data_IF_164042162007
#
_entry.id   IF_164042162007
#
_cell.length_a   1.000
_cell.length_b   1.000
_cell.length_c   1.000
_cell.angle_alpha   90.00
_cell.angle_beta   90.00
_cell.angle_gamma   90.00
#
_symmetry.space_group_name_H-M   'P 1'
#
loop_
_entity.id
_entity.type
_entity.pdbx_description
1 polymer ?
#
# COMPACT_ATOMS: atom_id res chain seq x y z
N UNK A 1 12.83 -6.89 -3.73
CA UNK A 1 12.89 -7.11 -1.69
C UNK A 1 11.45 -7.75 -1.95
N UNK A 2 11.51 -8.04 -0.65
CA UNK A 2 10.45 -9.30 0.28
C UNK A 2 9.82 -8.29 0.64
N UNK A 3 8.01 -8.16 0.46
CA UNK A 3 7.41 -7.79 1.51
C UNK A 3 7.25 -8.53 2.99
N UNK A 4 7.69 -9.79 2.88
CA UNK A 4 7.95 -10.19 4.82
C UNK A 4 9.11 -9.34 5.12
N UNK A 5 10.02 -8.94 4.89
CA UNK A 5 10.82 -7.93 5.70
C UNK A 5 10.53 -6.66 6.19
N UNK A 6 10.07 -6.07 4.87
CA UNK A 6 9.48 -4.98 5.25
C UNK A 6 8.02 -4.94 6.59
N UNK A 7 7.02 -5.90 5.83
CA UNK A 7 6.30 -6.13 6.77
C UNK A 7 6.83 -6.69 8.42
N UNK A 8 7.63 -7.38 8.74
CA UNK A 8 8.63 -8.15 9.64
C UNK A 8 8.77 -6.65 10.64
N UNK A 9 9.54 -6.20 10.17
CA UNK A 9 10.35 -4.92 10.37
C UNK A 9 8.75 -3.82 11.19
N UNK A 10 7.96 -3.99 10.37
CA UNK A 10 7.15 -3.05 10.94
C UNK A 10 6.53 -3.44 12.44
N UNK A 11 6.38 -4.89 12.14
CA UNK A 11 5.74 -5.20 13.69
C UNK A 11 6.94 -5.46 14.79
N UNK A 12 7.42 -6.05 14.09
CA UNK A 12 8.83 -6.88 15.50
C UNK A 12 9.47 -5.13 15.63
N UNK A 13 9.49 -4.20 15.14
CA UNK A 13 10.39 -3.35 15.84
C UNK A 13 10.27 -2.61 17.00
N UNK A 14 8.98 -2.48 16.73
CA UNK A 14 8.33 -1.46 18.07
C UNK A 14 8.79 -2.30 19.52
N UNK A 15 8.73 -3.70 19.41
CA UNK A 15 9.18 -4.94 20.92
C UNK A 15 10.16 -4.44 20.95
N UNK A 16 11.21 -4.63 19.55
CA UNK A 16 12.12 -4.71 19.73
C UNK A 16 13.12 -3.72 20.62
N UNK A 17 12.71 -2.21 20.30
CA UNK A 17 13.11 -1.34 21.15
C UNK A 17 12.48 -0.96 21.96
N UNK A 18 11.13 -1.77 22.56
CA UNK A 18 10.80 -2.02 23.85
C UNK A 18 11.55 -2.54 24.83
N UNK A 19 11.78 -3.83 24.46
CA UNK A 19 12.66 -4.72 25.18
C UNK A 19 14.29 -4.12 25.26
N UNK A 20 14.52 -3.64 24.44
CA UNK A 20 16.11 -2.38 24.04
C UNK A 20 15.96 -1.46 25.40
N UNK A 21 15.04 -0.99 26.00
CA UNK A 21 14.51 0.22 26.75
C UNK A 21 14.70 -0.99 27.92
N UNK A 22 14.22 -1.60 27.97
CA UNK A 22 14.15 -2.47 29.53
C UNK A 22 15.00 -3.51 30.29
N UNK A 23 16.01 -3.26 29.12
CA UNK A 23 17.20 -4.12 29.85
C UNK A 23 18.15 -3.46 29.86
N UNK A 24 18.57 -1.90 29.65
CA UNK A 24 18.80 -0.95 30.06
C UNK A 24 19.73 -1.34 31.60
N UNK A 25 18.70 -1.45 32.47
CA UNK A 25 18.58 -1.43 33.60
C UNK A 25 19.71 -2.36 34.12
N UNK A 26 19.78 -3.50 33.58
CA UNK A 26 20.81 -4.29 33.77
C UNK A 26 21.90 -4.78 32.98
N UNK A 27 22.94 -4.83 33.40
CA UNK A 27 24.34 -4.14 32.57
C UNK A 27 24.93 -5.54 31.99
N UNK A 28 24.85 -6.54 33.14
CA UNK A 28 24.94 -7.74 32.95
C UNK A 28 24.48 -8.76 32.31
N UNK A 29 22.97 -8.69 31.56
CA UNK A 29 22.27 -9.57 31.23
C UNK A 29 23.51 -10.21 30.24
N UNK A 30 22.96 -11.51 29.75
CA UNK A 30 23.42 -12.31 29.16
C UNK A 30 22.65 -12.10 27.61
N UNK A 31 23.33 -11.49 26.52
CA UNK A 31 22.61 -10.86 25.62
C UNK A 31 22.37 -12.37 24.06
N UNK A 32 23.33 -13.35 24.57
CA UNK A 32 23.33 -14.50 23.79
C UNK A 32 21.66 -15.03 24.37
N UNK A 33 21.55 -15.79 25.46
CA UNK A 33 20.22 -15.77 26.11
C UNK A 33 18.91 -15.17 25.57
N UNK A 34 19.04 -13.85 25.69
CA UNK A 34 17.99 -12.84 25.49
C UNK A 34 17.46 -13.11 24.27
N UNK A 35 18.65 -13.30 23.24
CA UNK A 35 18.07 -13.70 21.48
C UNK A 35 17.26 -15.16 21.44
N UNK A 36 17.66 -15.82 22.06
CA UNK A 36 17.36 -16.96 21.85
C UNK A 36 15.62 -17.00 22.44
N UNK A 37 16.05 -16.67 23.67
CA UNK A 37 14.55 -16.60 24.33
C UNK A 37 13.43 -15.33 23.40
N UNK A 38 14.33 -14.49 22.73
CA UNK A 38 13.51 -13.52 22.09
C UNK A 38 12.50 -14.34 20.79
N UNK A 39 13.34 -15.01 19.86
CA UNK A 39 13.19 -16.07 18.70
C UNK A 39 12.34 -17.08 19.44
N UNK A 40 12.62 -18.12 20.13
CA UNK A 40 11.68 -18.75 20.55
C UNK A 40 10.50 -18.72 20.94
N UNK A 41 10.17 -17.33 21.96
CA UNK A 41 8.97 -16.91 22.16
C UNK A 41 8.35 -15.98 21.46
N UNK A 42 8.95 -15.27 20.17
CA UNK A 42 8.11 -14.86 19.00
C UNK A 42 7.77 -16.36 17.98
N UNK A 43 8.16 -17.57 17.93
CA UNK A 43 7.94 -18.60 17.43
C UNK A 43 6.62 -19.53 17.91
N UNK A 44 6.72 -19.22 19.30
CA UNK A 44 5.39 -19.52 20.03
C UNK A 44 4.58 -18.95 20.01
N UNK A 45 4.54 -17.64 20.37
CA UNK A 45 3.56 -16.63 19.86
C UNK A 45 3.04 -17.32 18.52
N UNK A 46 3.27 -17.24 17.54
CA UNK A 46 3.27 -17.11 16.04
C UNK A 46 2.22 -18.08 15.68
N UNK A 47 3.05 -19.43 16.82
CA UNK A 47 2.33 -21.19 16.58
C UNK A 47 0.77 -20.87 17.20
N UNK A 48 0.71 -20.54 18.14
CA UNK A 48 -0.64 -20.46 19.64
C UNK A 48 -1.65 -19.10 18.09
N UNK A 49 -1.09 -18.21 17.85
CA UNK A 49 -1.94 -17.70 16.59
C UNK A 49 -2.19 -17.78 15.64
N UNK A 50 -1.65 -18.80 15.19
CA UNK A 50 -2.34 -19.82 13.94
C UNK A 50 -2.83 -20.88 13.86
N UNK A 51 -2.96 -21.56 15.46
CA UNK A 51 -4.01 -22.36 16.30
C UNK A 51 -5.15 -22.07 16.68
N UNK A 52 -6.01 -20.99 16.24
CA UNK A 52 -6.57 -19.98 16.89
C UNK A 52 -7.53 -20.13 15.96
N UNK A 53 -8.79 -20.15 16.87
CA UNK A 53 -9.86 -20.21 15.83
C UNK A 53 -10.10 -18.93 15.62
N UNK A 54 -10.47 -18.74 14.35
CA UNK A 54 -10.71 -17.59 13.61
C UNK A 54 -12.05 -16.81 14.09
N UNK A 55 -12.51 -16.66 15.12
CA UNK A 55 -13.92 -16.04 16.18
C UNK A 55 -13.98 -14.65 16.37
N UNK A 56 -15.02 -13.88 16.42
CA UNK A 56 -14.95 -12.55 17.08
C UNK A 56 -14.46 -12.28 18.02
N UNK A 57 -14.77 -13.41 19.30
CA UNK A 57 -14.79 -13.77 20.84
C UNK A 57 -13.13 -14.04 20.98
N UNK A 58 -12.49 -14.23 20.46
CA UNK A 58 -10.86 -14.98 20.14
C UNK A 58 -9.88 -13.60 19.87
N UNK A 59 -10.52 -13.35 19.14
CA UNK A 59 -9.89 -11.72 18.17
C UNK A 59 -10.24 -10.84 19.65
N UNK A 60 -11.12 -10.49 19.89
CA UNK A 60 -11.54 -10.02 21.16
C UNK A 60 -10.53 -9.76 22.67
N UNK A 61 -10.58 -11.03 22.90
CA UNK A 61 -9.83 -11.67 24.10
C UNK A 61 -8.39 -11.44 23.85
N UNK A 62 -7.55 -11.60 22.54
CA UNK A 62 -6.26 -11.48 22.34
C UNK A 62 -6.24 -9.97 22.28
N UNK A 63 -6.76 -9.09 22.02
CA UNK A 63 -6.75 -7.73 21.65
C UNK A 63 -7.03 -7.53 23.46
N UNK A 64 -7.92 -7.79 24.04
CA UNK A 64 -7.30 -7.69 25.50
C UNK A 64 -6.47 -7.77 26.49
N UNK A 65 -6.24 -9.36 25.94
CA UNK A 65 -5.06 -9.79 26.54
C UNK A 65 -3.44 -8.93 25.97
N UNK A 66 -3.58 -8.69 24.98
CA UNK A 66 -2.16 -8.00 24.38
C UNK A 66 -2.24 -6.40 25.33
N UNK A 67 -3.51 -5.78 25.18
CA UNK A 67 -3.86 -4.65 25.90
C UNK A 67 -2.80 -4.23 27.27
N UNK A 68 -3.37 -6.03 28.00
CA UNK A 68 -2.84 -6.11 28.83
C UNK A 68 -1.40 -6.08 29.53
N UNK A 69 -0.87 -7.15 28.57
CA UNK A 69 0.35 -7.32 28.72
C UNK A 69 1.17 -5.82 28.38
N UNK A 70 0.99 -5.20 27.34
CA UNK A 70 1.77 -3.81 26.82
C UNK A 70 1.77 -3.16 28.14
N UNK A 71 0.69 -2.91 29.07
CA UNK A 71 -0.06 -1.86 30.07
C UNK A 71 1.08 -2.55 31.30
N UNK A 72 1.04 -3.79 31.46
CA UNK A 72 1.57 -4.61 32.33
C UNK A 72 3.21 -4.13 32.68
N UNK A 73 3.41 -4.92 30.94
CA UNK A 73 5.24 -4.56 31.18
C UNK A 73 5.46 -3.30 30.70
N UNK A 74 4.94 -2.03 30.84
CA UNK A 74 5.09 -1.02 30.86
C UNK A 74 5.20 -0.68 32.07
N UNK A 75 4.08 -0.83 32.95
CA UNK A 75 4.83 -0.56 34.76
C UNK A 75 5.09 -1.44 35.36
N UNK A 76 5.40 -2.67 35.05
CA UNK A 76 6.65 -3.09 35.50
C UNK A 76 8.09 -2.57 35.31
N UNK A 77 8.09 -1.55 34.69
CA UNK A 77 9.80 -0.69 34.38
C UNK A 77 10.06 -0.12 35.28
N UNK A 78 9.01 0.43 36.58
CA UNK A 78 8.90 1.38 37.42
C UNK A 78 9.66 -0.03 38.57
N UNK A 79 9.75 -0.99 38.45
CA UNK A 79 10.24 -2.36 39.52
C UNK A 79 11.19 -3.02 38.79
N UNK A 80 12.39 -2.57 39.60
CA UNK A 80 13.81 -2.84 39.42
C UNK A 80 13.93 -4.61 39.59
N UNK A 81 13.06 -5.44 39.45
CA UNK A 81 13.30 -6.97 39.25
C UNK A 81 13.75 -7.38 37.92
N UNK A 82 14.91 -8.30 38.10
CA UNK A 82 15.52 -8.63 36.62
C UNK A 82 14.51 -10.06 36.02
N UNK A 83 14.07 -10.88 37.23
CA UNK A 83 12.92 -11.59 36.98
C UNK A 83 11.55 -11.66 36.04
N UNK A 84 11.19 -10.43 36.96
CA UNK A 84 9.82 -9.87 36.34
C UNK A 84 10.24 -9.18 34.71
N UNK A 85 11.16 -8.75 35.07
CA UNK A 85 11.94 -8.43 33.27
C UNK A 85 11.77 -9.30 32.25
N UNK A 86 12.72 -10.73 32.70
CA UNK A 86 12.37 -11.78 32.05
C UNK A 86 11.05 -12.17 31.44
N UNK A 87 10.28 -12.10 32.58
CA UNK A 87 8.95 -12.49 32.27
C UNK A 87 8.57 -11.69 31.10
N UNK A 88 8.38 -10.50 31.10
CA UNK A 88 7.91 -9.96 30.40
C UNK A 88 8.42 -9.72 28.24
N UNK A 89 9.42 -10.05 29.29
CA UNK A 89 11.26 -10.17 27.52
C UNK A 89 10.15 -11.34 26.71
N UNK A 90 9.59 -12.32 27.54
CA UNK A 90 9.05 -13.53 26.82
C UNK A 90 7.58 -12.91 26.74
N UNK A 91 6.78 -12.36 27.46
CA UNK A 91 5.67 -12.09 27.07
C UNK A 91 5.48 -11.28 25.96
N UNK A 92 6.56 -10.22 25.86
CA UNK A 92 6.00 -9.19 24.15
C UNK A 92 7.07 -9.73 23.14
N UNK A 93 7.74 -10.64 23.36
CA UNK A 93 8.43 -11.54 21.80
C UNK A 93 7.02 -12.46 21.89
N UNK A 94 6.29 -13.45 22.33
CA UNK A 94 5.40 -14.16 22.45
C UNK A 94 3.96 -12.81 21.48
N UNK A 95 3.74 -11.43 21.92
CA UNK A 95 3.08 -10.61 21.63
C UNK A 95 3.34 -10.36 20.10
N UNK A 96 4.47 -9.78 19.99
CA UNK A 96 5.36 -9.80 18.53
C UNK A 96 5.27 -10.62 17.78
N UNK A 97 5.39 -11.93 18.08
CA UNK A 97 4.95 -13.07 17.18
C UNK A 97 3.44 -13.08 16.96
N UNK A 98 2.81 -13.13 17.86
CA UNK A 98 1.43 -13.17 17.34
C UNK A 98 0.98 -11.79 16.40
N UNK A 99 1.34 -10.91 16.61
CA UNK A 99 0.92 -9.98 15.75
C UNK A 99 1.41 -10.29 14.43
N UNK A 100 2.66 -10.93 13.91
CA UNK A 100 2.96 -10.95 12.80
C UNK A 100 1.96 -11.99 12.24
N UNK A 101 2.20 -13.16 13.16
CA UNK A 101 1.07 -14.34 12.35
C UNK A 101 -0.05 -14.18 11.97
N UNK A 102 -1.10 -12.49 12.72
CA UNK A 102 -1.91 -11.73 12.15
C UNK A 102 -1.77 -11.52 10.84
N UNK A 103 -0.90 -11.63 10.15
CA UNK A 103 -1.26 -10.83 8.56
C UNK A 103 -1.42 -11.94 7.49
N UNK A 104 -2.77 -11.56 7.00
CA UNK A 104 -3.51 -12.59 6.04
C UNK A 104 -2.52 -13.14 5.12
N UNK A 105 -0.85 -12.75 4.71
CA UNK A 105 -0.53 -13.12 4.15
C UNK A 105 0.81 -14.17 4.23
N UNK A 106 0.68 -14.38 5.74
CA UNK A 106 1.61 -15.84 6.22
C UNK A 106 1.48 -16.96 5.62
N UNK A 107 0.45 -17.25 5.02
CA UNK A 107 -0.04 -18.24 4.23
C UNK A 107 0.70 -18.44 2.68
N UNK A 108 0.77 -16.99 2.41
CA UNK A 108 2.11 -16.99 1.46
C UNK A 108 3.43 -17.33 0.78
N UNK A 109 3.74 -17.24 2.70
CA UNK A 109 5.02 -17.94 2.87
C UNK A 109 5.18 -19.24 2.14
N UNK A 110 4.11 -20.17 2.29
CA UNK A 110 4.17 -21.35 1.79
C UNK A 110 3.43 -22.11 0.91
N UNK A 111 3.01 -21.30 -0.61
CA UNK A 111 2.26 -21.72 -1.01
C UNK A 111 2.33 -23.06 -2.06
N UNK A 112 3.29 -23.84 -2.22
CA UNK A 112 3.45 -24.73 -2.61
C UNK A 112 4.55 -25.89 -1.78
N UNK A 113 4.11 -27.19 -2.06
CA UNK A 113 4.26 -28.43 -1.15
C UNK A 113 6.26 -28.42 -1.81
N UNK A 114 6.35 -27.54 -2.27
CA UNK A 114 8.18 -27.73 -3.15
C UNK A 114 8.80 -26.37 -2.43
N UNK A 115 10.20 -26.64 -2.39
CA UNK A 115 11.36 -25.59 -1.97
C UNK A 115 11.50 -25.33 -3.50
N UNK A 116 11.02 -23.84 -3.75
CA UNK A 116 11.35 -23.09 -5.11
C UNK A 116 11.49 -22.20 -4.59
N UNK A 117 12.05 -21.27 -5.65
CA UNK A 117 12.87 -20.06 -5.52
C UNK A 117 12.26 -19.10 -4.41
N UNK A 118 10.62 -18.76 -4.37
CA UNK A 118 9.45 -17.90 -3.84
C UNK A 118 10.02 -17.83 -2.43
N UNK A 119 9.43 -19.57 -2.04
CA UNK A 119 9.84 -20.13 -0.53
C UNK A 119 11.13 -19.55 0.41
N UNK A 120 12.52 -19.68 -0.42
CA UNK A 120 13.47 -19.11 -0.20
C UNK A 120 13.97 -17.62 -0.07
N UNK A 121 13.36 -17.32 -0.82
CA UNK A 121 13.09 -15.54 -0.77
C UNK A 121 12.50 -14.91 0.47
N UNK A 122 11.15 -15.77 0.73
CA UNK A 122 10.12 -15.55 1.93
C UNK A 122 10.82 -15.88 3.04
N UNK A 123 11.72 -17.32 3.39
CA UNK A 123 12.18 -17.06 4.37
C UNK A 123 13.49 -16.51 4.70
N UNK A 124 14.39 -16.03 3.50
CA UNK A 124 15.44 -15.75 3.94
C UNK A 124 15.12 -13.76 4.40
N UNK A 125 13.95 -13.62 4.08
CA UNK A 125 13.94 -11.58 4.08
C UNK A 125 12.93 -12.20 5.54
N UNK A 126 12.53 -12.87 6.07
CA UNK A 126 11.78 -13.37 7.85
C UNK A 126 13.34 -13.41 8.56
N UNK A 127 14.27 -14.22 8.13
CA UNK A 127 15.27 -14.22 9.00
C UNK A 127 16.02 -13.25 8.90
N UNK A 128 16.28 -12.76 8.11
CA UNK A 128 17.40 -11.00 7.68
C UNK A 128 16.13 -10.02 8.65
N UNK A 129 14.97 -9.95 8.41
CA UNK A 129 14.31 -8.92 9.30
C UNK A 129 14.16 -8.64 10.59
N UNK A 130 14.50 -10.46 11.23
CA UNK A 130 14.16 -10.75 12.60
C UNK A 130 16.10 -10.62 12.90
N UNK A 131 17.17 -10.74 12.27
CA UNK A 131 18.16 -10.66 12.42
C UNK A 131 18.33 -8.58 12.90
N UNK A 132 18.08 -8.30 11.80
CA UNK A 132 18.07 -6.58 11.51
C UNK A 132 17.36 -6.19 12.99
N UNK A 133 16.16 -6.79 13.33
CA UNK A 133 15.22 -6.21 14.50
C UNK A 133 16.75 -6.25 15.85
N UNK A 134 17.09 -7.62 16.16
CA UNK A 134 18.03 -8.11 17.24
C UNK A 134 18.99 -7.11 16.91
N UNK A 135 19.89 -6.83 15.56
CA UNK A 135 21.07 -5.75 15.90
C UNK A 135 20.76 -4.53 16.07
N UNK A 136 19.00 -3.79 15.67
CA UNK A 136 19.30 -2.54 16.58
C UNK A 136 18.52 -2.50 17.86
N UNK A 137 17.82 -3.87 18.44
CA UNK A 137 17.68 -3.72 20.19
C UNK A 137 19.26 -4.22 20.57
N UNK A 138 20.40 -4.33 20.34
CA UNK A 138 21.33 -4.82 20.37
C UNK A 138 22.26 -3.39 20.72
N UNK A 139 21.94 -2.51 19.36
CA UNK A 139 22.26 -1.31 19.30
C UNK A 139 22.04 0.08 20.22
N UNK A 140 20.73 -0.28 20.32
CA UNK A 140 19.88 0.41 21.20
C UNK A 140 20.61 0.40 22.64
N UNK A 141 21.04 -0.75 23.03
CA UNK A 141 21.39 -1.39 24.24
C UNK A 141 22.56 -0.61 24.45
N UNK A 142 23.44 -1.29 23.66
CA UNK A 142 24.99 -0.02 24.23
C UNK A 142 24.82 1.23 23.82
N UNK A 143 24.21 2.34 23.06
CA UNK A 143 23.83 3.36 23.31
C UNK A 143 23.57 4.20 24.14
N UNK A 144 22.10 3.04 25.21
CA UNK A 144 21.51 3.84 26.28
C UNK A 144 22.59 3.16 27.15
N UNK A 145 23.58 2.08 27.19
CA UNK A 145 24.49 2.02 28.18
C UNK A 145 25.59 3.08 28.43
N UNK A 146 25.97 3.58 27.23
CA UNK A 146 26.99 4.77 27.14
C UNK A 146 26.34 6.55 27.02
N UNK A 147 25.08 6.29 27.46
CA UNK A 147 24.22 7.62 27.84
C UNK A 147 23.74 7.94 29.36
N UNK A 148 24.20 6.59 29.92
CA UNK A 148 23.90 6.92 31.73
C UNK A 148 24.67 7.95 32.90
N UNK A 149 25.98 7.94 32.32
CA UNK A 149 26.47 8.90 32.74
C UNK A 149 26.19 10.41 32.91
N UNK A 150 24.68 10.53 32.31
CA UNK A 150 24.11 11.75 32.15
C UNK A 150 22.42 11.36 33.25
N UNK A 151 21.64 12.06 33.86
CA UNK A 151 20.16 12.12 34.46
C UNK A 151 19.54 12.36 33.19
N UNK A 152 19.69 13.19 32.50
CA UNK A 152 18.58 13.67 31.62
C UNK A 152 18.33 12.16 30.69
N UNK A 153 19.59 11.41 30.36
CA UNK A 153 19.01 10.47 29.27
C UNK A 153 18.78 9.43 29.71
N UNK A 154 18.83 9.21 31.21
CA UNK A 154 18.46 7.84 31.95
C UNK A 154 16.50 7.98 31.99
N UNK A 155 16.23 9.62 31.99
CA UNK A 155 14.45 9.79 31.66
C UNK A 155 14.29 9.45 30.36
N UNK A 156 14.92 9.89 29.34
CA UNK A 156 14.72 9.16 27.52
C UNK A 156 14.46 8.36 27.62
N UNK A 157 15.02 6.86 28.16
CA UNK A 157 14.95 6.27 28.00
C UNK A 157 13.15 5.25 28.39
N UNK A 158 12.66 5.56 29.65
CA UNK A 158 10.94 6.08 30.26
C UNK A 158 10.52 6.52 29.17
N UNK A 159 10.39 8.28 28.88
CA UNK A 159 9.95 8.57 27.56
C UNK A 159 9.58 8.03 26.19
N UNK A 160 10.30 7.08 25.68
CA UNK A 160 10.63 6.22 24.65
C UNK A 160 9.69 4.94 24.67
N UNK A 161 9.70 4.30 26.09
CA UNK A 161 9.08 3.17 26.44
C UNK A 161 7.42 4.02 26.59
N UNK A 162 7.38 4.89 26.83
CA UNK A 162 5.87 5.32 27.13
C UNK A 162 5.21 5.43 25.94
N UNK A 163 6.06 6.35 24.76
CA UNK A 163 5.54 6.70 23.70
C UNK A 163 5.57 5.16 22.57
N UNK A 164 6.26 4.25 22.55
CA UNK A 164 6.17 3.24 21.69
C UNK A 164 4.99 2.19 22.44
N UNK A 165 5.28 1.94 23.47
CA UNK A 165 3.76 1.75 23.98
C UNK A 165 2.45 2.27 23.81
N UNK A 166 1.87 3.80 23.38
CA UNK A 166 1.15 4.50 23.32
C UNK A 166 0.74 3.79 22.18
N UNK A 167 1.96 3.80 21.08
CA UNK A 167 1.83 3.48 19.53
C UNK A 167 1.13 2.42 19.50
N UNK A 168 1.71 1.27 20.09
CA UNK A 168 1.10 0.38 19.95
C UNK A 168 -0.41 -0.53 20.31
N UNK A 169 -0.82 0.78 21.78
CA UNK A 169 -2.01 0.40 22.24
C UNK A 169 -3.12 1.28 21.24
N UNK A 170 -2.38 1.96 20.57
CA UNK A 170 -4.02 2.79 19.93
C UNK A 170 -4.72 2.05 18.47
N UNK A 171 -3.50 1.34 17.86
CA UNK A 171 -4.45 0.56 16.93
C UNK A 171 -5.48 -0.64 17.79
N UNK A 172 -4.32 -1.50 18.91
CA UNK A 172 -5.60 -2.23 19.82
C UNK A 172 -6.64 -1.89 20.14
N UNK A 173 -6.88 -0.36 20.63
CA UNK A 173 -7.91 -0.07 21.12
C UNK A 173 -8.85 -0.04 20.04
N UNK A 174 -8.38 0.74 18.98
CA UNK A 174 -9.03 0.62 17.59
C UNK A 174 -9.92 -0.91 17.41
N UNK A 175 -8.85 -2.12 17.39
CA UNK A 175 -9.22 -3.34 17.39
C UNK A 175 -10.52 -3.66 18.42
N UNK A 176 -10.47 -3.51 19.52
CA UNK A 176 -11.29 -3.85 20.70
C UNK A 176 -12.99 -3.48 20.04
N UNK A 177 -12.18 -1.67 20.03
CA UNK A 177 -14.03 -1.25 19.45
C UNK A 177 -14.39 -1.54 18.34
N UNK A 178 -13.61 -2.02 17.30
CA UNK A 178 -13.93 -2.90 15.94
C UNK A 178 -14.89 -3.79 15.99
N UNK A 179 -14.14 -5.12 17.21
CA UNK A 179 -14.88 -5.93 17.25
C UNK A 179 -15.94 -6.02 18.44
N UNK A 180 -16.03 -5.13 19.29
CA UNK A 180 -17.52 -5.03 19.72
C UNK A 180 -19.00 -4.29 19.45
N UNK A 181 -18.41 -3.29 18.22
CA UNK A 181 -19.37 -3.17 17.05
C UNK A 181 -19.78 -4.18 16.15
N UNK A 182 -18.98 -5.03 16.13
CA UNK A 182 -19.12 -6.48 15.21
C UNK A 182 -20.05 -7.67 15.83
N UNK A 183 -19.93 -7.52 17.01
CA UNK A 183 -20.41 -8.13 18.20
C UNK A 183 -22.02 -7.46 18.77
N UNK A 184 -22.30 -6.29 18.10
CA UNK A 184 -23.02 -5.43 18.44
C UNK A 184 -23.32 -5.42 20.23
N UNK A 185 -22.38 -5.38 20.89
CA UNK A 185 -22.35 -4.84 22.24
C UNK A 185 -22.44 -3.24 22.27
N UNK A 186 -21.98 -2.47 21.21
CA UNK A 186 -21.90 -1.27 21.40
C UNK A 186 -22.45 -0.89 20.19
N UNK A 187 -23.03 0.31 19.63
CA UNK A 187 -23.63 0.77 18.35
C UNK A 187 -22.57 1.38 17.39
N UNK A 188 -22.89 1.12 16.19
CA UNK A 188 -21.91 1.71 15.07
C UNK A 188 -22.30 3.54 14.97
N UNK A 189 -21.28 4.22 14.97
CA UNK A 189 -21.18 5.70 15.11
C UNK A 189 -20.48 5.93 13.84
N UNK A 190 -20.31 7.07 13.28
CA UNK A 190 -19.06 7.96 12.53
C UNK A 190 -18.02 8.24 13.63
N UNK A 191 -18.18 8.41 14.71
CA UNK A 191 -17.20 9.33 15.58
C UNK A 191 -16.27 7.49 15.91
N UNK A 192 -16.97 6.61 16.15
CA UNK A 192 -16.20 5.19 16.73
C UNK A 192 -15.29 4.49 15.45
N UNK A 193 -16.25 4.72 14.12
CA UNK A 193 -15.69 4.33 13.05
C UNK A 193 -14.32 4.69 12.85
N UNK A 194 -14.71 6.49 12.68
CA UNK A 194 -12.88 7.21 12.43
C UNK A 194 -12.53 7.11 13.24
N UNK A 195 -12.33 6.83 14.70
CA UNK A 195 -11.08 6.42 15.53
C UNK A 195 -10.51 4.91 15.06
N UNK A 196 -11.42 4.25 15.24
CA UNK A 196 -11.14 2.66 14.17
C UNK A 196 -10.14 3.03 13.20
N UNK A 197 -10.62 3.74 12.00
CA UNK A 197 -9.97 3.92 11.34
C UNK A 197 -8.84 4.59 10.95
N UNK A 198 -8.38 5.46 11.83
CA UNK A 198 -7.25 6.78 12.36
C UNK A 198 -6.43 5.73 13.12
N UNK A 199 -6.63 4.95 13.90
CA UNK A 199 -6.08 4.11 15.16
C UNK A 199 -5.32 3.21 14.32
N UNK A 200 -6.15 2.29 13.05
CA UNK A 200 -5.54 1.21 12.34
C UNK A 200 -4.40 2.26 11.43
N UNK A 201 -4.74 3.08 10.68
CA UNK A 201 -3.89 3.35 9.81
C UNK A 201 -2.71 3.99 10.94
N UNK A 202 -2.33 4.08 12.08
CA UNK A 202 -1.37 4.38 12.78
C UNK A 202 -0.10 3.04 12.22
N UNK A 203 -0.83 1.50 12.00
CA UNK A 203 0.32 0.29 11.48
C UNK A 203 0.98 1.01 9.96
N UNK A 204 0.08 1.04 9.27
CA UNK A 204 0.92 1.25 8.09
C UNK A 204 2.22 2.40 8.19
N UNK A 205 2.48 3.25 9.25
CA UNK A 205 3.66 4.14 9.24
C UNK A 205 4.55 3.53 10.17
N UNK A 206 3.97 2.54 10.64
CA UNK A 206 5.10 2.26 11.80
C UNK A 206 6.38 2.35 11.73
N UNK A 207 6.94 1.49 10.11
CA UNK A 207 8.05 2.01 9.83
C UNK A 207 8.73 3.13 10.03
N UNK A 208 7.97 4.45 9.27
CA UNK A 208 8.47 6.13 9.28
C UNK A 208 8.22 6.12 10.98
N UNK A 209 7.91 6.05 11.90
CA UNK A 209 7.68 6.21 12.82
C UNK A 209 8.68 5.44 13.70
N UNK A 210 8.93 4.50 13.46
CA UNK A 210 10.39 3.99 14.22
C UNK A 210 11.56 4.58 13.64
N UNK A 211 11.54 4.63 12.68
CA UNK A 211 12.55 5.53 11.64
C UNK A 211 12.74 6.60 12.27
N UNK A 212 12.06 7.70 12.45
CA UNK A 212 11.90 8.89 13.22
C UNK A 212 12.55 8.89 14.47
N UNK A 213 12.01 7.77 15.54
CA UNK A 213 12.17 7.22 16.91
C UNK A 213 13.38 7.18 16.54
N UNK A 214 14.30 6.52 15.66
CA UNK A 214 15.63 6.16 15.74
C UNK A 214 16.18 7.04 15.66
N UNK A 215 15.62 8.13 14.69
CA UNK A 215 16.62 9.84 14.18
C UNK A 215 16.79 9.98 15.33
N UNK A 216 15.93 10.69 16.27
CA UNK A 216 15.46 11.26 17.38
C UNK A 216 16.35 10.77 18.37
N UNK A 217 16.77 9.30 18.76
CA UNK A 217 17.44 8.79 19.61
C UNK A 217 19.17 8.97 19.17
N UNK A 218 19.53 8.76 17.78
CA UNK A 218 20.66 9.01 17.18
C UNK A 218 20.94 10.35 17.47
N UNK A 219 20.10 12.01 17.28
CA UNK A 219 20.33 13.35 17.41
C UNK A 219 20.72 13.39 18.97
N UNK A 220 19.59 12.93 20.15
CA UNK A 220 19.77 13.60 21.24
C UNK A 220 21.33 12.55 21.63
N UNK A 221 21.52 11.29 21.09
CA UNK A 221 22.99 10.73 21.88
C UNK A 221 24.03 11.66 20.70
N UNK A 222 24.03 12.35 19.73
CA UNK A 222 25.21 12.92 19.15
C UNK A 222 25.23 14.30 19.79
N UNK A 223 24.14 15.26 20.39
CA UNK A 223 24.11 16.39 20.94
C UNK A 223 24.86 16.28 22.34
N UNK A 224 24.75 14.96 23.25
CA UNK A 224 24.31 15.07 25.00
C UNK A 224 25.39 14.10 25.37
N UNK A 225 25.86 13.32 24.07
CA UNK A 225 27.18 12.46 24.36
C UNK A 225 28.60 12.27 23.26
N UNK A 226 28.16 12.55 21.80
CA UNK A 226 28.74 12.85 21.20
C UNK A 226 30.19 13.86 21.11
N UNK A 227 28.83 15.16 20.94
CA UNK A 227 29.80 16.89 21.13
C UNK A 227 31.04 16.46 22.63
N UNK A 228 30.16 16.49 23.43
CA UNK A 228 31.18 16.49 24.57
C UNK A 228 31.89 15.74 24.58
N UNK A 229 31.93 14.66 24.35
CA UNK A 229 33.53 13.61 23.52
C UNK A 229 34.33 14.25 22.67
N UNK A 230 33.71 15.20 21.73
CA UNK A 230 34.43 15.60 20.96
C UNK A 230 35.31 16.79 21.07
N UNK A 231 34.76 17.46 22.05
CA UNK A 231 35.19 18.79 22.89
C UNK A 231 36.26 18.53 24.13
N UNK A 232 35.90 17.17 25.09
CA UNK A 232 37.39 17.01 25.41
C UNK A 232 38.45 16.72 24.36
N UNK A 233 38.21 15.80 23.38
CA UNK A 233 39.43 14.97 22.87
C UNK A 233 40.12 16.01 22.26
N UNK A 234 39.62 17.39 21.40
CA UNK A 234 40.18 18.46 20.86
C UNK A 234 41.12 18.96 22.14
N UNK A 235 40.67 19.25 23.35
CA UNK A 235 41.13 20.04 24.48
C UNK A 235 41.85 19.73 25.43
N UNK A 236 42.23 18.25 25.53
CA UNK A 236 42.97 17.35 26.41
C UNK A 236 44.34 17.49 25.85
N UNK A 237 45.32 18.12 26.39
CA UNK A 237 46.44 18.09 26.08
C UNK A 237 47.65 16.71 26.68
N UNK A 238 47.21 16.16 28.02
CA UNK A 238 47.77 14.97 28.38
C UNK A 238 47.97 13.61 27.34
N UNK A 239 49.22 13.09 27.31
CA UNK A 239 49.27 12.02 26.27
C UNK A 239 48.10 10.68 26.70
N UNK A 240 48.09 10.50 27.58
CA UNK A 240 47.09 9.06 28.04
C UNK A 240 45.64 9.56 27.94
N UNK A 241 45.61 10.45 28.55
CA UNK A 241 44.38 11.08 28.64
C UNK A 241 43.38 11.45 27.38
N UNK A 242 44.44 11.85 26.55
CA UNK A 242 43.79 12.22 25.01
C UNK A 242 43.52 11.18 24.55
N UNK A 243 44.62 9.56 24.47
CA UNK A 243 43.99 8.69 23.72
C UNK A 243 43.02 7.95 24.32
N UNK A 244 42.92 8.37 25.37
CA UNK A 244 41.43 7.69 26.00
C UNK A 244 40.09 8.63 25.82
N UNK A 245 40.25 9.74 25.44
CA UNK A 245 39.03 10.85 24.79
C UNK A 245 38.84 10.85 23.40
N UNK A 246 40.24 10.53 22.71
CA UNK A 246 40.24 10.03 20.81
C UNK A 246 39.32 8.37 20.77
N UNK A 247 39.47 7.97 21.82
CA UNK A 247 38.94 6.39 21.52
C UNK A 247 37.33 6.24 21.95
N UNK A 248 36.86 7.13 22.82
CA UNK A 248 35.78 7.26 23.16
C UNK A 248 34.50 8.39 22.16
N UNK A 249 35.53 9.00 21.20
CA UNK A 249 34.70 9.90 19.97
C UNK A 249 34.79 9.19 18.92
N UNK A 250 35.81 7.83 18.77
CA UNK A 250 35.79 7.34 17.52
C UNK A 250 34.52 6.45 17.98
N UNK A 251 34.26 5.66 19.52
CA UNK A 251 33.01 4.63 19.53
C UNK A 251 32.02 5.44 19.10
N UNK A 252 31.70 6.33 19.85
CA UNK A 252 30.74 7.23 19.65
C UNK A 252 30.35 7.82 18.43
N UNK A 253 31.08 8.24 17.61
CA UNK A 253 30.74 8.23 16.15
C UNK A 253 30.50 7.12 15.05
N UNK A 254 31.18 5.96 15.50
CA UNK A 254 30.86 4.26 15.00
C UNK A 254 29.31 4.06 15.66
N UNK A 255 28.38 4.42 16.57
CA UNK A 255 27.94 4.27 17.52
C UNK A 255 26.45 4.75 16.26
N UNK A 256 27.00 6.38 16.00
CA UNK A 256 26.09 7.44 14.99
C UNK A 256 25.67 6.62 14.07
N UNK A 257 27.31 6.20 13.72
CA UNK A 257 27.39 5.75 12.40
C UNK A 257 26.04 4.53 11.95
N UNK A 258 26.05 3.16 12.80
CA UNK A 258 25.60 2.55 13.01
C UNK A 258 24.15 2.64 12.93
N UNK A 259 23.29 3.40 14.03
CA UNK A 259 22.05 4.27 13.44
C UNK A 259 21.50 4.74 12.60
N UNK A 260 22.18 5.62 11.93
CA UNK A 260 22.22 6.18 10.71
C UNK A 260 21.97 4.99 9.51
N UNK A 261 22.78 3.93 9.59
CA UNK A 261 23.08 2.87 8.65
C UNK A 261 21.45 2.26 8.90
N UNK A 262 21.31 1.98 9.92
CA UNK A 262 19.93 1.49 10.60
C UNK A 262 18.74 2.44 9.85
N UNK A 263 18.63 3.07 9.85
CA UNK A 263 17.27 4.30 9.79
C UNK A 263 17.64 4.36 8.09
N UNK A 264 18.82 4.38 7.34
CA UNK A 264 18.67 4.64 5.80
C UNK A 264 18.42 3.17 5.11
N UNK A 265 18.50 1.83 6.15
CA UNK A 265 18.49 0.51 5.39
C UNK A 265 16.58 0.37 5.67
N UNK A 266 16.10 0.73 6.94
CA UNK A 266 14.96 0.68 6.64
C UNK A 266 13.42 1.55 5.86
N UNK A 267 14.17 3.16 5.53
CA UNK A 267 13.55 3.98 5.17
C UNK A 267 14.05 3.63 3.32
N UNK A 268 15.12 2.72 3.44
CA UNK A 268 15.59 2.85 1.92
C UNK A 268 14.28 1.09 1.36
N UNK A 269 14.33 0.76 2.20
CA UNK A 269 13.21 -0.85 2.07
C UNK A 269 11.56 -0.42 1.96
N UNK A 270 11.32 0.54 2.84
CA UNK A 270 9.92 0.87 3.18
C UNK A 270 9.90 1.93 1.53
N UNK A 271 10.78 2.45 1.01
CA UNK A 271 10.53 3.52 0.21
C UNK A 271 10.50 2.51 -1.15
N UNK A 272 11.33 1.34 -1.47
CA UNK A 272 11.31 0.93 -2.31
C UNK A 272 10.20 -0.19 -2.63
N UNK A 273 9.58 -0.86 -1.37
CA UNK A 273 8.11 -1.04 -1.20
C UNK A 273 7.33 -0.21 -1.86
N UNK A 274 6.64 1.05 -1.08
CA UNK A 274 5.95 1.41 -1.69
C UNK A 274 5.63 2.24 -2.98
N UNK A 275 6.95 2.41 -3.97
CA UNK A 275 6.97 3.21 -4.45
C UNK A 275 7.21 2.28 -6.27
N UNK A 276 7.69 0.89 -5.70
CA UNK A 276 8.10 -0.25 -6.80
C UNK A 276 7.56 -1.54 -6.48
N UNK A 277 7.78 -2.14 -5.34
CA UNK A 277 7.34 -3.48 -4.56
C UNK A 277 5.82 -3.80 -4.85
N UNK A 278 5.44 -2.25 -4.08
CA UNK A 278 3.57 -3.04 -4.31
C UNK A 278 2.70 -2.24 -5.35
N UNK A 279 3.12 -1.28 -6.53
CA UNK A 279 2.64 -0.79 -7.50
C UNK A 279 2.16 -2.63 -8.13
N UNK A 280 0.84 -1.93 -8.76
CA UNK A 280 0.06 -3.07 -9.46
C UNK A 280 0.93 -2.82 -11.07
N UNK A 281 0.39 -4.10 -11.86
CA UNK A 281 1.46 -3.95 -12.94
C UNK A 281 0.83 -3.37 -13.96
N UNK A 282 1.82 -2.20 -14.32
CA UNK A 282 1.36 -1.77 -15.60
C UNK A 282 0.60 -2.30 -16.69
N UNK A 283 -0.82 -1.52 -17.17
CA UNK A 283 -1.64 -1.86 -18.12
C UNK A 283 -1.02 -1.47 -19.72
N UNK A 284 -0.80 -1.76 -20.66
CA UNK A 284 -0.13 -1.76 -22.12
C UNK A 284 -1.01 -0.06 -22.49
N UNK A 285 -0.25 0.51 -23.49
CA UNK A 285 -1.05 1.69 -23.78
C UNK A 285 -1.87 1.48 -24.26
N UNK A 286 -3.14 2.19 -24.63
CA UNK A 286 -4.49 1.82 -25.14
C UNK A 286 -4.02 3.06 -26.41
N UNK A 287 -4.33 2.16 -27.53
CA UNK A 287 -4.49 2.73 -28.94
C UNK A 287 -6.04 3.80 -28.70
N UNK A 288 -6.12 4.94 -29.44
CA UNK A 288 -6.87 5.93 -29.26
C UNK A 288 -7.59 5.39 -30.78
N UNK A 289 -8.89 5.21 -30.57
CA UNK A 289 -9.79 4.83 -31.51
C UNK A 289 -10.82 5.85 -31.71
N UNK A 290 -11.28 6.38 -33.34
CA UNK A 290 -12.24 6.84 -33.96
C UNK A 290 -13.37 6.27 -34.48
N UNK A 291 -14.53 7.17 -34.38
CA UNK A 291 -16.03 6.36 -34.98
C UNK A 291 -15.62 6.24 -36.54
N UNK A 292 -16.28 5.85 -37.55
CA UNK A 292 -16.46 6.16 -39.07
C UNK A 292 -17.95 7.10 -38.89
N UNK A 293 -18.39 7.23 -40.52
CA UNK A 293 -19.18 8.08 -40.11
C UNK A 293 -20.63 6.97 -40.01
N UNK A 294 -20.78 5.58 -39.90
CA UNK A 294 -21.62 4.89 -39.77
C UNK A 294 -22.04 4.45 -37.98
N UNK A 295 -20.84 5.03 -37.38
CA UNK A 295 -20.62 4.85 -36.01
C UNK A 295 -19.79 3.79 -35.71
N UNK A 296 -18.93 3.38 -36.50
CA UNK A 296 -18.11 2.32 -36.07
C UNK A 296 -16.78 2.40 -35.56
N UNK A 297 -15.81 1.25 -34.75
CA UNK A 297 -14.90 1.38 -35.15
C UNK A 297 -14.18 0.39 -35.56
N UNK A 298 -13.31 0.38 -36.22
CA UNK A 298 -12.78 -0.80 -36.96
C UNK A 298 -11.53 -1.09 -36.51
N UNK A 299 -11.13 -1.95 -36.51
CA UNK A 299 -10.14 -2.82 -35.77
C UNK A 299 -9.38 -3.83 -37.14
N UNK A 300 -8.31 -3.84 -37.59
CA UNK A 300 -7.52 -4.96 -38.37
C UNK A 300 -7.41 -6.18 -37.32
N UNK A 301 -7.76 -6.98 -38.29
CA UNK A 301 -7.50 -8.56 -37.77
C UNK A 301 -5.65 -9.36 -37.72
N UNK A 302 -4.95 -8.10 -38.43
CA UNK A 302 -3.82 -8.45 -38.67
C UNK A 302 -3.02 -7.82 -37.45
N UNK A 303 -3.61 -7.27 -36.65
CA UNK A 303 -3.69 -6.18 -35.19
C UNK A 303 -3.57 -7.19 -34.23
N UNK A 304 -4.14 -7.86 -33.99
CA UNK A 304 -4.80 -8.60 -32.94
C UNK A 304 -4.95 -9.84 -32.73
N UNK A 305 -4.15 -10.67 -33.73
CA UNK A 305 -4.45 -11.87 -34.22
C UNK A 305 -3.10 -12.65 -33.68
N UNK A 306 -2.25 -12.13 -32.85
CA UNK A 306 -1.07 -12.89 -32.45
C UNK A 306 -1.36 -13.17 -31.22
N UNK A 307 -2.08 -13.29 -30.61
CA UNK A 307 -2.63 -14.20 -29.18
C UNK A 307 -2.21 -12.92 -28.21
N UNK A 308 -1.93 -11.64 -28.11
CA UNK A 308 -1.38 -10.62 -27.15
C UNK A 308 -2.95 -10.43 -26.71
N UNK A 309 -3.05 -9.33 -25.82
CA UNK A 309 -3.63 -8.41 -25.21
C UNK A 309 -3.76 -6.90 -26.04
N UNK A 310 -4.31 -6.67 -27.03
CA UNK A 310 -3.86 -5.13 -27.09
C UNK A 310 -5.53 -4.57 -27.22
N UNK A 311 -4.70 -3.63 -26.50
CA UNK A 311 -5.60 -2.18 -25.78
C UNK A 311 -5.75 -1.02 -26.86
N UNK A 312 -7.64 -0.86 -26.60
CA UNK A 312 -7.98 0.56 -27.25
C UNK A 312 -8.50 1.19 -26.37
N UNK A 313 -8.42 2.60 -26.86
CA UNK A 313 -9.66 3.57 -25.91
C UNK A 313 -10.15 4.46 -27.22
N UNK A 314 -12.04 4.48 -26.49
CA UNK A 314 -12.66 5.10 -27.44
C UNK A 314 -12.97 6.27 -26.39
N UNK A 315 -13.54 7.73 -26.56
CA UNK A 315 -13.62 8.74 -25.94
C UNK A 315 -14.82 8.59 -26.16
N UNK A 316 -15.85 9.00 -25.52
CA UNK A 316 -17.43 9.33 -24.88
C UNK A 316 -17.75 10.75 -25.48
N UNK A 317 -18.73 11.63 -26.17
CA UNK A 317 -18.92 12.68 -25.97
C UNK A 317 -18.88 13.44 -25.26
N UNK A 318 -19.14 13.13 -24.13
CA UNK A 318 -19.05 13.81 -22.64
C UNK A 318 -17.38 13.59 -22.24
N UNK A 319 -16.64 13.29 -22.64
CA UNK A 319 -15.12 12.81 -22.61
C UNK A 319 -14.80 11.68 -21.86
N UNK A 320 -15.54 10.86 -21.47
CA UNK A 320 -15.36 9.75 -20.64
C UNK A 320 -14.65 8.33 -21.67
N UNK A 321 -13.43 8.04 -20.66
CA UNK A 321 -12.74 6.97 -21.29
C UNK A 321 -12.69 5.54 -21.06
N UNK A 322 -13.58 5.06 -22.39
CA UNK A 322 -13.56 3.90 -22.12
C UNK A 322 -12.51 2.85 -22.88
N UNK A 323 -11.92 1.96 -21.83
CA UNK A 323 -10.73 1.14 -22.72
C UNK A 323 -11.24 -0.56 -22.92
N UNK A 324 -11.28 -0.57 -23.86
CA UNK A 324 -11.23 -2.27 -24.25
C UNK A 324 -10.27 -2.78 -24.76
N UNK A 325 -9.79 -4.37 -25.09
CA UNK A 325 -9.18 -4.78 -25.20
C UNK A 325 -9.21 -6.21 -25.97
N UNK A 326 -8.68 -6.44 -27.47
CA UNK A 326 -9.14 -7.46 -28.36
C UNK A 326 -7.89 -8.41 -28.50
N UNK A 327 -8.12 -9.65 -27.84
CA UNK A 327 -7.18 -10.93 -27.68
C UNK A 327 -7.82 -12.14 -28.76
N UNK A 328 -6.87 -12.44 -29.40
CA UNK A 328 -6.95 -13.95 -30.11
C UNK A 328 -6.70 -15.43 -28.80
N UNK A 329 -7.83 -15.33 -28.85
CA UNK A 329 -7.91 -16.88 -27.34
C UNK A 329 -7.41 -18.40 -27.38
N UNK A 330 -7.06 -18.17 -28.56
CA UNK A 330 -6.37 -19.97 -29.26
C UNK A 330 -5.38 -19.18 -30.42
N UNK A 331 -4.06 -20.20 -30.08
CA UNK A 331 -2.79 -19.77 -30.75
C UNK A 331 -3.31 -20.48 -31.90
N UNK A 332 -4.04 -21.57 -32.32
CA UNK A 332 -3.94 -22.49 -33.48
C UNK A 332 -5.17 -21.89 -34.62
N UNK A 333 -6.00 -21.01 -33.79
CA UNK A 333 -6.81 -20.86 -34.87
C UNK A 333 -7.30 -19.27 -34.14
N UNK A 334 -7.78 -18.41 -35.25
CA UNK A 334 -8.71 -17.47 -35.35
C UNK A 334 -9.81 -17.60 -34.47
N UNK A 335 -9.17 -16.86 -33.18
CA UNK A 335 -10.66 -17.09 -32.38
C UNK A 335 -10.33 -15.46 -31.14
N UNK A 336 -11.09 -14.67 -32.08
CA UNK A 336 -11.05 -13.27 -31.49
C UNK A 336 -12.15 -12.96 -30.21
N UNK A 337 -11.94 -12.18 -29.42
CA UNK A 337 -12.74 -11.88 -28.19
C UNK A 337 -12.45 -10.05 -27.95
N UNK A 338 -13.79 -9.54 -27.79
CA UNK A 338 -13.29 -8.27 -28.05
C UNK A 338 -14.30 -8.00 -26.42
N UNK A 339 -13.58 -7.10 -25.33
CA UNK A 339 -14.13 -7.51 -23.90
C UNK A 339 -13.71 -5.97 -23.56
N UNK A 340 -14.39 -5.36 -22.28
CA UNK A 340 -13.91 -3.98 -21.81
C UNK A 340 -12.30 -4.20 -21.02
N UNK A 341 -11.85 -3.65 -20.78
CA UNK A 341 -10.60 -3.97 -19.78
C UNK A 341 -11.48 -3.09 -18.53
N UNK A 342 -12.26 -3.80 -18.02
CA UNK A 342 -12.81 -3.73 -16.95
C UNK A 342 -13.44 -5.05 -16.21
N UNK A 343 -13.16 -5.24 -15.16
CA UNK A 343 -14.47 -6.15 -14.52
C UNK A 343 -15.26 -5.90 -13.97
N UNK A 344 -16.89 -6.76 -13.72
CA UNK A 344 -17.58 -6.58 -12.49
C UNK A 344 -17.41 -6.48 -11.44
N UNK A 345 -16.43 -6.94 -11.06
CA UNK A 345 -16.22 -7.08 -9.62
C UNK A 345 -14.72 -6.14 -8.93
N UNK A 346 -13.92 -6.17 -9.51
CA UNK A 346 -12.63 -4.83 -9.38
C UNK A 346 -13.19 -3.13 -10.28
N UNK A 347 -13.96 -3.12 -11.31
CA UNK A 347 -14.12 -2.19 -11.81
C UNK A 347 -13.05 -2.04 -13.10
N UNK A 348 -12.57 -1.07 -13.25
CA UNK A 348 -12.02 -0.32 -14.13
C UNK A 348 -10.35 -0.75 -13.87
N UNK A 349 -9.80 -1.51 -12.60
CA UNK A 349 -8.43 -1.83 -13.06
C UNK A 349 -7.85 -2.30 -14.08
N UNK A 350 -8.32 -2.48 -14.91
CA UNK A 350 -7.71 -3.41 -16.23
C UNK A 350 -7.30 -4.97 -15.72
N UNK A 351 -6.83 -4.80 -16.76
CA UNK A 351 -6.18 -6.33 -17.16
C UNK A 351 -4.79 -6.52 -17.80
N UNK A 352 -3.52 -7.39 -17.25
CA UNK A 352 -2.19 -7.39 -17.83
C UNK A 352 -1.88 -9.05 -18.60
N UNK A 353 -1.34 -8.58 -19.30
CA UNK A 353 -0.55 -9.95 -20.06
C UNK A 353 0.55 -10.50 -19.17
N UNK A 354 0.60 -11.94 -18.36
CA UNK A 354 1.69 -12.11 -17.99
C UNK A 354 2.19 -13.46 -18.48
N UNK A 355 3.40 -13.71 -19.29
CA UNK A 355 3.29 -14.28 -20.27
C UNK A 355 2.30 -14.46 -20.87
N UNK A 356 1.39 -15.95 -20.96
CA UNK A 356 0.72 -16.41 -22.07
C UNK A 356 -0.75 -16.11 -21.17
N UNK A 357 -0.91 -15.97 -20.20
CA UNK A 357 -1.98 -15.17 -19.04
C UNK A 357 -2.74 -14.06 -19.03
N UNK A 358 -4.07 -13.87 -18.95
CA UNK A 358 -4.24 -12.69 -19.09
C UNK A 358 -4.51 -12.58 -17.79
N UNK A 359 -4.20 -11.66 -16.80
CA UNK A 359 -4.35 -11.43 -14.96
C UNK A 359 -5.26 -10.10 -15.33
N UNK A 360 -5.85 -9.98 -13.65
CA UNK A 360 -6.86 -8.98 -13.45
C UNK A 360 -6.02 -8.25 -12.34
N UNK A 361 -6.10 -6.93 -12.93
CA UNK A 361 -4.80 -5.92 -12.20
C UNK A 361 -5.31 -6.28 -10.53
N UNK A 362 -6.54 -6.01 -10.27
CA UNK A 362 -7.23 -5.69 -9.37
C UNK A 362 -7.79 -6.97 -7.96
N UNK A 363 -7.47 -8.41 -8.83
CA UNK A 363 -7.91 -8.89 -7.80
C UNK A 363 -6.29 -9.91 -7.65
N UNK A 364 -5.66 -9.94 -8.94
CA UNK A 364 -4.44 -11.06 -9.05
C UNK A 364 -5.07 -12.32 -10.21
N UNK A 365 -6.05 -12.70 -10.12
CA UNK A 365 -6.91 -13.82 -10.81
C UNK A 365 -6.68 -13.64 -12.01
N UNK A 366 -5.72 -15.41 -12.56
CA UNK A 366 -5.18 -15.12 -13.71
C UNK A 366 -6.39 -16.40 -14.20
N UNK A 367 -7.19 -15.56 -15.55
CA UNK A 367 -7.35 -15.79 -16.53
C UNK A 367 -7.45 -17.23 -16.98
N UNK A 368 -8.48 -18.03 -17.67
CA UNK A 368 -8.08 -18.97 -18.50
C UNK A 368 -8.70 -18.36 -20.04
N UNK A 369 -7.50 -17.77 -20.56
CA UNK A 369 -7.74 -17.56 -22.15
C UNK A 369 -8.45 -17.84 -23.24
N UNK A 370 -8.66 -19.33 -23.06
CA UNK A 370 -10.12 -19.52 -23.63
C UNK A 370 -11.50 -18.94 -23.47
N UNK A 371 -11.94 -18.65 -21.52
CA UNK A 371 -13.05 -18.39 -21.45
C UNK A 371 -13.02 -16.22 -21.64
N UNK A 372 -12.04 -15.67 -22.19
CA UNK A 372 -12.24 -14.54 -22.07
C UNK A 372 -13.63 -14.52 -23.34
N UNK A 373 -14.58 -13.20 -23.27
CA UNK A 373 -15.70 -12.86 -24.16
C UNK A 373 -16.98 -13.88 -23.67
N UNK A 374 -17.00 -14.69 -22.28
CA UNK A 374 -17.43 -15.20 -21.55
C UNK A 374 -18.03 -14.78 -20.15
N UNK A 375 -19.40 -14.12 -19.88
CA UNK A 375 -19.50 -13.31 -18.65
C UNK A 375 -19.35 -14.04 -17.47
N UNK A 376 -19.14 -13.48 -16.29
CA UNK A 376 -19.05 -14.04 -15.20
C UNK A 376 -17.62 -14.12 -14.36
N UNK A 377 -17.61 -13.97 -13.10
CA UNK A 377 -16.60 -14.25 -12.06
C UNK A 377 -15.77 -13.02 -12.80
N UNK A 378 -14.31 -13.19 -12.76
CA UNK A 378 -12.89 -12.12 -13.04
C UNK A 378 -13.25 -12.08 -14.45
N UNK A 379 -13.63 -12.80 -15.49
CA UNK A 379 -13.39 -12.50 -16.35
C UNK A 379 -14.16 -11.37 -16.97
N UNK A 380 -13.06 -10.40 -18.27
CA UNK A 380 -13.36 -8.96 -18.52
C UNK A 380 -14.70 -9.23 -19.27
N UNK A 381 -15.53 -8.04 -18.63
CA UNK A 381 -16.48 -7.53 -19.19
C UNK A 381 -17.50 -7.96 -20.73
N UNK A 382 -17.58 -8.71 -21.73
CA UNK A 382 -17.73 -8.68 -22.64
C UNK A 382 -18.80 -8.10 -23.48
N UNK A 383 -18.15 -7.38 -24.99
CA UNK A 383 -18.66 -6.51 -25.45
C UNK A 383 -19.62 -7.38 -26.33
N UNK A 384 -21.19 -7.31 -26.17
CA UNK A 384 -21.55 -7.99 -26.83
C UNK A 384 -21.72 -7.24 -28.42
N UNK A 385 -22.56 -8.07 -29.43
CA UNK A 385 -22.87 -7.29 -30.62
C UNK A 385 -21.76 -7.12 -31.91
N UNK A 386 -20.34 -7.11 -31.42
CA UNK A 386 -19.20 -6.61 -32.45
C UNK A 386 -19.75 -8.15 -33.15
N UNK A 387 -19.05 -7.50 -34.46
CA UNK A 387 -18.70 -8.15 -35.57
C UNK A 387 -17.23 -8.53 -36.78
N UNK A 388 -17.56 -9.79 -36.51
CA UNK A 388 -15.77 -10.14 -37.76
C UNK A 388 -16.19 -10.19 -39.24
N UNK A 389 -15.30 -9.28 -40.07
CA UNK A 389 -15.20 -9.43 -41.26
C UNK A 389 -13.88 -10.64 -41.81
N UNK A 390 -13.41 -10.72 -42.69
CA UNK A 390 -12.85 -11.32 -43.50
C UNK A 390 -11.10 -10.76 -42.82
N UNK A 391 -11.17 -9.27 -42.68
CA UNK A 391 -10.37 -8.39 -42.38
C UNK A 391 -10.03 -7.73 -41.43
N UNK A 392 -11.43 -7.87 -40.50
CA UNK A 392 -11.85 -6.45 -39.30
C UNK A 392 -12.47 -6.91 -38.17
N UNK A 393 -12.30 -6.41 -37.44
CA UNK A 393 -13.03 -6.20 -36.36
C UNK A 393 -14.00 -4.99 -36.09
N UNK A 394 -14.99 -5.32 -36.04
CA UNK A 394 -16.15 -3.81 -36.25
C UNK A 394 -17.00 -4.01 -34.84
N UNK A 395 -17.06 -2.51 -34.25
CA UNK A 395 -17.44 -2.25 -32.91
C UNK A 395 -18.44 -1.06 -33.02
N UNK A 396 -19.75 -1.07 -32.92
CA UNK A 396 -20.93 0.12 -32.92
C UNK A 396 -20.35 0.97 -31.96
N UNK A 397 -20.50 2.10 -31.94
CA UNK A 397 -20.91 3.15 -30.79
C UNK A 397 -21.60 2.55 -29.45
N UNK A 398 -22.90 2.27 -29.87
CA UNK A 398 -23.95 1.60 -29.11
C UNK A 398 -23.43 0.44 -27.89
N UNK A 399 -22.36 -0.67 -28.69
CA UNK A 399 -21.97 -1.76 -27.78
C UNK A 399 -21.19 -0.88 -26.79
N UNK A 400 -20.13 0.39 -27.16
CA UNK A 400 -19.03 0.57 -26.02
C UNK A 400 -19.77 1.78 -25.32
N UNK A 401 -20.63 1.99 -25.63
CA UNK A 401 -21.22 2.83 -24.32
C UNK A 401 -21.94 1.94 -23.45
N UNK A 402 -22.34 0.70 -23.74
CA UNK A 402 -22.69 -0.12 -22.46
C UNK A 402 -21.76 -0.75 -21.37
N UNK A 403 -20.81 0.13 -22.08
CA UNK A 403 -19.20 -0.31 -21.19
C UNK A 403 -19.53 1.26 -20.21
N UNK A 404 -19.76 2.18 -20.30
CA UNK A 404 -19.17 3.22 -19.76
C UNK A 404 -19.60 3.22 -17.79
N UNK A 405 -20.96 2.25 -17.72
CA UNK A 405 -20.61 2.28 -16.04
C UNK A 405 -19.54 1.73 -15.34
N UNK A 406 -18.64 1.16 -16.27
CA UNK A 406 -17.61 0.34 -15.48
C UNK A 406 -16.34 1.42 -15.68
N UNK A 407 -15.77 2.49 -16.22
CA UNK A 407 -15.19 3.31 -16.31
C UNK A 407 -15.28 4.70 -15.33
N UNK A 408 -14.38 4.97 -14.85
CA UNK A 408 -14.62 6.25 -14.33
C UNK A 408 -13.71 7.48 -14.33
N UNK A 409 -12.90 7.14 -15.66
CA UNK A 409 -11.98 8.40 -16.04
C UNK A 409 -12.66 9.39 -17.30
N UNK A 410 -12.20 10.43 -16.88
CA UNK A 410 -12.93 11.47 -17.98
C UNK A 410 -11.63 12.38 -18.45
N UNK A 411 -11.39 12.31 -19.60
CA UNK A 411 -10.81 12.72 -20.74
C UNK A 411 -10.97 14.54 -20.71
N UNK A 412 -10.13 15.68 -20.37
CA UNK A 412 -10.21 17.02 -21.23
C UNK A 412 -10.14 17.21 -22.38
N UNK A 413 -11.85 17.36 -23.13
CA UNK A 413 -11.94 17.66 -24.18
C UNK A 413 -12.52 19.21 -24.82
N UNK A 414 -11.88 19.32 -25.43
CA UNK A 414 -12.54 20.73 -26.10
C UNK A 414 -13.59 20.62 -26.38
N UNK A 415 -14.72 20.94 -26.12
CA UNK A 415 -16.23 21.85 -26.72
C UNK A 415 -16.97 22.27 -26.67
N UNK A 416 -17.78 23.12 -27.61
CA UNK A 416 -18.22 24.25 -28.12
C UNK A 416 -19.78 24.10 -28.11
N UNK A 417 -20.32 25.20 -27.07
CA UNK A 417 -21.85 25.44 -26.80
C UNK A 417 -22.39 26.06 -28.13
N UNK A 418 -23.12 24.89 -28.36
CA UNK A 418 -23.87 25.39 -29.75
C UNK A 418 -24.90 26.34 -29.86
N UNK A 419 -25.48 27.36 -28.53
CA UNK A 419 -26.36 28.62 -28.45
C UNK A 419 -25.24 29.81 -28.57
N UNK A 420 -24.34 29.84 -27.84
CA UNK A 420 -23.45 31.13 -28.07
C UNK A 420 -22.43 30.74 -29.10
N UNK A 421 -21.35 29.40 -29.36
CA UNK A 421 -20.05 29.02 -29.96
C UNK A 421 -18.89 29.11 -29.49
N UNK A 422 -19.14 29.48 -28.11
CA UNK A 422 -17.66 29.81 -27.32
C UNK A 422 -17.20 28.18 -27.17
N UNK A 423 -16.15 28.26 -26.80
CA UNK A 423 -15.28 26.94 -26.51
C UNK A 423 -15.24 26.61 -24.72
N UNK A 424 -15.55 25.85 -24.61
CA UNK A 424 -14.81 24.98 -23.03
C UNK A 424 -14.53 24.22 -23.16
N UNK A 425 -14.55 23.42 -21.94
CA UNK A 425 -13.24 22.36 -21.89
C UNK A 425 -15.11 21.18 -20.70
N UNK A 426 -15.18 20.18 -21.61
CA UNK A 426 -16.27 19.19 -20.88
C UNK A 426 -16.49 19.25 -19.83
N UNK A 427 -15.00 19.51 -18.75
CA UNK A 427 -14.57 19.19 -17.10
C UNK A 427 -15.30 20.61 -15.95
N UNK A 428 -15.20 21.88 -16.66
CA UNK A 428 -15.63 23.02 -16.54
C UNK A 428 -16.64 23.87 -16.63
N UNK A 429 -18.03 22.77 -16.91
CA UNK A 429 -19.35 23.00 -16.43
C UNK A 429 -19.84 21.98 -16.32
N UNK A 430 -21.29 21.99 -15.46
CA UNK A 430 -21.74 21.07 -15.19
C UNK A 430 -23.20 21.11 -15.61
N UNK A 431 -23.63 21.93 -16.81
CA UNK A 431 -24.42 22.04 -17.89
C UNK A 431 -24.19 21.33 -19.25
N UNK A 432 -24.90 20.05 -19.15
CA UNK A 432 -24.98 19.12 -20.38
C UNK A 432 -26.21 19.04 -20.36
N UNK A 433 -26.50 18.68 -22.25
CA UNK A 433 -27.85 17.45 -22.45
C UNK A 433 -27.15 16.88 -23.64
N UNK A 434 -28.02 15.36 -23.43
CA UNK A 434 -27.52 14.94 -24.67
C UNK A 434 -29.08 14.59 -25.69
N UNK A 435 -28.76 14.82 -27.04
CA UNK A 435 -29.74 14.64 -27.78
C UNK A 435 -29.89 13.81 -29.23
N UNK A 436 -30.15 12.84 -29.54
CA UNK A 436 -30.03 12.16 -30.27
C UNK A 436 -28.43 11.11 -30.22
N UNK A 437 -28.29 11.07 -29.25
CA UNK A 437 -27.16 9.83 -28.69
C UNK A 437 -25.57 10.81 -28.82
N UNK A 438 -25.76 12.14 -28.62
CA UNK A 438 -24.90 13.18 -28.18
C UNK A 438 -24.49 14.21 -27.18
N UNK A 439 -23.89 14.11 -26.45
CA UNK A 439 -23.84 14.81 -25.48
C UNK A 439 -22.89 16.08 -25.88
N UNK A 440 -23.87 17.39 -25.65
CA UNK A 440 -23.67 18.78 -25.74
C UNK A 440 -23.18 19.38 -24.48
N UNK A 441 -22.72 20.56 -23.85
CA UNK A 441 -22.04 21.40 -22.90
C UNK A 441 -22.35 22.58 -23.23
N UNK A 442 -22.51 23.53 -22.43
CA UNK A 442 -22.77 24.89 -22.15
C UNK A 442 -22.57 25.74 -21.14
N UNK A 443 -22.37 27.05 -21.67
CA UNK A 443 -21.83 27.56 -20.21
C UNK A 443 -22.40 28.09 -19.39
N UNK A 444 -23.62 28.09 -19.18
CA UNK A 444 -24.87 28.02 -18.33
C UNK A 444 -26.28 27.68 -18.31
N UNK A 445 -26.81 27.51 -17.23
CA UNK A 445 -28.06 26.64 -17.50
C UNK A 445 -29.06 27.44 -18.67
N UNK A 446 -28.90 28.97 -18.77
CA UNK A 446 -30.09 29.60 -19.67
C UNK A 446 -29.35 28.96 -21.03
N UNK A 447 -28.69 28.65 -21.37
CA UNK A 447 -28.13 27.95 -22.87
C UNK A 447 -28.48 26.51 -22.73
N UNK A 448 -28.60 25.90 -21.85
CA UNK A 448 -29.03 24.48 -21.75
C UNK A 448 -30.47 24.43 -21.89
N UNK A 449 -31.13 25.27 -21.09
CA UNK A 449 -32.46 25.48 -20.80
C UNK A 449 -33.08 25.67 -22.92
N UNK A 450 -32.22 26.81 -23.31
CA UNK A 450 -32.84 27.22 -24.40
C UNK A 450 -31.95 26.19 -25.76
N UNK A 451 -31.12 25.22 -25.54
CA UNK A 451 -31.16 24.17 -26.24
C UNK A 451 -32.02 22.47 -26.37
N UNK A 452 -32.69 22.87 -25.32
CA UNK A 452 -33.62 21.75 -24.56
C UNK A 452 -34.89 22.00 -25.03
N UNK A 453 -35.18 23.36 -25.30
CA UNK A 453 -36.38 23.04 -25.53
C UNK A 453 -36.75 23.81 -27.25
N UNK A 454 -35.51 24.10 -27.51
CA UNK A 454 -35.16 23.60 -29.42
C UNK A 454 -34.41 23.54 -29.82
N UNK A 455 -33.79 22.41 -29.95
CA UNK A 455 -32.48 21.53 -29.91
C UNK A 455 -31.92 21.78 -31.85
N UNK A 456 -33.17 21.80 -32.67
CA UNK A 456 -33.04 22.17 -33.60
C UNK A 456 -32.40 23.43 -34.33
N UNK A 457 -32.97 24.04 -33.70
CA UNK A 457 -32.77 25.67 -33.49
C UNK A 457 -31.20 25.94 -33.78
N UNK A 458 -30.74 25.18 -33.39
CA UNK A 458 -29.07 25.54 -32.96
C UNK A 458 -28.20 24.34 -33.54
N UNK A 459 -28.64 23.24 -34.19
CA UNK A 459 -28.31 21.72 -34.40
C UNK A 459 -28.17 22.23 -35.97
N UNK A 460 -29.04 22.71 -36.41
CA UNK A 460 -28.53 23.45 -38.31
C UNK A 460 -27.89 24.62 -38.57
N UNK A 461 -27.63 25.26 -37.07
CA UNK A 461 -26.59 26.55 -37.63
C UNK A 461 -25.24 26.13 -37.61
N UNK A 462 -24.99 25.10 -36.79
CA UNK A 462 -23.61 24.11 -36.94
C UNK A 462 -23.28 23.68 -38.39
N UNK A 463 -23.84 22.91 -38.92
CA UNK A 463 -24.13 22.91 -40.56
C UNK A 463 -23.78 23.90 -41.12
N UNK A 464 -24.49 24.99 -41.73
CA UNK A 464 -24.15 25.96 -41.96
C UNK A 464 -22.83 26.45 -42.22
N UNK A 465 -22.31 26.96 -40.59
CA UNK A 465 -20.91 27.22 -40.37
C UNK A 465 -19.62 25.87 -40.60
N UNK A 466 -20.37 24.48 -40.98
CA UNK A 466 -19.14 23.76 -41.32
C UNK A 466 -18.78 23.95 -42.83
N UNK A 467 -20.07 23.82 -43.77
CA UNK A 467 -19.95 23.87 -44.92
C UNK A 467 -19.16 25.27 -46.07
N UNK A 468 -19.56 26.51 -44.80
CA UNK A 468 -19.01 27.50 -45.25
C UNK A 468 -17.59 27.57 -45.41
N UNK A 469 -16.94 26.65 -44.49
CA UNK A 469 -14.98 26.58 -44.64
C UNK A 469 -14.94 25.72 -45.54
N UNK A 470 -15.37 24.65 -46.58
CA UNK A 470 -15.03 23.69 -47.68
C UNK A 470 -15.19 24.47 -48.70
N UNK A 471 -15.90 25.82 -49.04
CA UNK A 471 -15.74 26.71 -50.22
C UNK A 471 -14.89 27.70 -50.30
N UNK A 472 -13.95 27.89 -49.73
CA UNK A 472 -12.64 28.50 -49.95
C UNK A 472 -11.47 27.96 -49.92
#
# INVERSE_FOLDING_TARGET
MNYFFVFLIQTLLPFSLLLACSWVAYPHANFKKLAWLAILSFIIGSVITLNLPNSQNVKLALAIFSLCILLLAYFSQFIHWQRLTSFWHIMLAILAGSFWAKDPNITAITETNVINTDFLLHISAIALGFIFCLVVAGWCYILFVQSKTSKKTTALRLLLSAIITLILIAPLLGDVLLILMKLQVIELTKVRLSFVAKSGNITTYLNYINAAILAVIVLIFALNIHRPRMQTANSEQQPIEKRKAIAAKRTSGKIIGYGITAILIMLATQFYWDRIASQPPQLSEAQRVTLDAENNVHIPIEQVKDGKLHRFLWVADDGKAVRFFIINRLPDKLSLAAVFDACILCGDQGYVMEGNQVVCVGCGVRMFTPSIGKPGGCNPVPIDDWKQTDTEVVINKKNLEEGLNYFSTIIEIEVVDPVNGKKLTNTKTEHKYSHEGKTYFFTDEKNLDLFRDNPEAYLNKADEASTAKEEK
#
